data_IF_314223976486
#
_entry.id   IF_314223976486
#
_cell.length_a   1.000
_cell.length_b   1.000
_cell.length_c   1.000
_cell.angle_alpha   90.00
_cell.angle_beta   90.00
_cell.angle_gamma   90.00
#
_symmetry.space_group_name_H-M   'P 1'
#
loop_
_entity.id
_entity.type
_entity.pdbx_description
1 polymer ?
#
# COMPACT_ATOMS: atom_id res chain seq x y z
N UNK A 1 26.47 -41.18 47.99
CA UNK A 1 25.37 -40.19 47.26
C UNK A 1 25.65 -39.08 46.43
N UNK A 2 24.80 -39.61 45.04
CA UNK A 2 25.60 -38.47 43.38
C UNK A 2 23.90 -37.31 43.75
N UNK A 3 24.44 -35.93 43.89
CA UNK A 3 23.23 -34.96 43.66
C UNK A 3 22.33 -35.61 42.22
N UNK A 4 21.15 -35.52 42.46
CA UNK A 4 20.51 -35.57 41.87
C UNK A 4 20.27 -33.76 40.34
N UNK A 5 20.29 -34.19 39.08
CA UNK A 5 20.44 -32.72 38.80
C UNK A 5 19.09 -32.79 38.85
N UNK A 6 18.11 -31.63 39.00
CA UNK A 6 16.40 -31.63 38.49
C UNK A 6 16.40 -31.36 36.85
N UNK A 7 15.56 -32.22 36.77
CA UNK A 7 15.02 -32.42 35.17
C UNK A 7 14.64 -31.39 34.67
N UNK A 8 15.68 -30.78 33.23
CA UNK A 8 14.66 -29.32 32.69
C UNK A 8 13.67 -29.63 32.45
N UNK A 9 12.54 -28.80 32.54
CA UNK A 9 11.51 -28.28 32.47
C UNK A 9 11.24 -28.47 30.81
N UNK A 10 10.88 -29.33 30.24
CA UNK A 10 10.51 -29.06 28.45
C UNK A 10 9.36 -28.59 28.46
N UNK A 11 9.41 -27.50 27.85
CA UNK A 11 8.81 -26.29 27.43
C UNK A 11 7.32 -26.76 26.38
N UNK A 12 6.19 -27.61 27.19
CA UNK A 12 5.26 -27.75 27.11
C UNK A 12 3.65 -26.86 27.09
N UNK A 13 3.75 -25.56 26.25
CA UNK A 13 2.79 -25.18 26.10
C UNK A 13 2.45 -24.67 24.49
N UNK A 14 2.19 -25.07 23.38
CA UNK A 14 2.61 -24.76 21.81
C UNK A 14 1.66 -23.97 21.52
N UNK A 15 0.26 -24.50 21.87
CA UNK A 15 -1.03 -24.21 21.49
C UNK A 15 -0.98 -22.71 21.90
N UNK A 16 -1.93 -21.37 20.99
CA UNK A 16 -2.34 -20.53 21.79
C UNK A 16 -3.46 -20.72 21.85
N UNK A 17 -3.90 -20.04 23.27
CA UNK A 17 -5.41 -20.13 23.70
C UNK A 17 -6.21 -18.82 23.20
N UNK A 18 -7.48 -18.66 23.99
CA UNK A 18 -8.30 -17.40 24.01
C UNK A 18 -7.46 -16.33 24.57
N UNK A 19 -6.92 -16.80 25.69
CA UNK A 19 -6.39 -16.15 26.75
C UNK A 19 -5.03 -14.93 25.95
N UNK A 20 -4.89 -15.73 24.63
CA UNK A 20 -3.38 -14.80 24.21
C UNK A 20 -3.92 -13.57 22.94
N UNK A 21 -5.74 -13.78 22.84
CA UNK A 21 -5.67 -12.99 22.21
C UNK A 21 -6.41 -11.44 22.57
N UNK A 22 -6.95 -10.54 22.37
CA UNK A 22 -7.19 -8.92 22.27
C UNK A 22 -8.60 -9.53 23.32
N UNK A 23 -8.76 -8.39 24.40
CA UNK A 23 -10.54 -8.97 24.74
C UNK A 23 -11.20 -7.68 24.36
N UNK A 24 -12.09 -7.58 24.99
CA UNK A 24 -12.70 -6.38 24.90
C UNK A 24 -12.62 -4.56 25.49
N UNK A 25 -11.39 -4.94 26.57
CA UNK A 25 -11.23 -3.69 27.44
C UNK A 25 -10.06 -2.93 25.93
N UNK A 26 -9.75 -4.01 25.14
CA UNK A 26 -8.22 -3.84 24.62
C UNK A 26 -8.71 -3.34 22.82
N UNK A 27 -9.61 -3.69 22.79
CA UNK A 27 -9.95 -3.78 21.76
C UNK A 27 -10.93 -3.03 21.19
N UNK A 28 -11.24 -2.10 22.74
CA UNK A 28 -11.88 -0.51 22.30
C UNK A 28 -11.43 0.43 22.18
N UNK A 29 -9.91 0.37 21.96
CA UNK A 29 -9.20 1.41 21.30
C UNK A 29 -9.23 1.94 19.73
N UNK A 30 -9.94 0.99 19.16
CA UNK A 30 -10.30 0.99 17.84
C UNK A 30 -11.55 1.68 17.60
N UNK A 31 -12.83 1.28 18.89
CA UNK A 31 -14.04 1.87 18.60
C UNK A 31 -14.18 3.59 19.15
N UNK A 32 -15.03 4.39 19.03
CA UNK A 32 -15.56 5.45 19.04
C UNK A 32 -16.50 5.26 20.77
N UNK A 33 -15.45 5.10 21.91
CA UNK A 33 -16.65 4.56 23.17
C UNK A 33 -17.36 3.59 23.07
N UNK A 34 -17.69 2.74 22.02
CA UNK A 34 -18.28 2.19 21.91
C UNK A 34 -18.53 0.80 22.78
N UNK A 35 -19.58 0.09 23.03
CA UNK A 35 -19.18 -1.39 23.57
C UNK A 35 -19.17 -2.59 22.64
N UNK A 36 -17.38 -3.23 22.75
CA UNK A 36 -17.36 -4.05 21.81
C UNK A 36 -17.94 -5.04 22.19
N UNK A 37 -18.61 -6.87 21.08
CA UNK A 37 -18.40 -8.03 21.50
C UNK A 37 -17.40 -9.12 21.28
N UNK A 38 -17.11 -9.91 21.50
CA UNK A 38 -16.66 -11.10 20.94
C UNK A 38 -17.70 -12.09 20.23
N UNK A 39 -17.75 -12.15 19.22
CA UNK A 39 -18.97 -12.75 18.26
C UNK A 39 -17.99 -14.00 18.11
N UNK A 40 -16.90 -14.39 17.66
CA UNK A 40 -16.13 -15.49 17.54
C UNK A 40 -15.03 -15.84 18.23
N UNK A 41 -14.88 -17.10 18.39
CA UNK A 41 -12.89 -17.29 18.74
C UNK A 41 -13.18 -19.28 18.27
N UNK A 42 -12.09 -18.99 17.21
CA UNK A 42 -11.79 -20.65 16.46
C UNK A 42 -10.42 -20.97 16.01
N UNK A 43 -10.01 -21.71 15.70
CA UNK A 43 -8.69 -22.38 14.98
C UNK A 43 -8.50 -21.98 13.37
N UNK A 44 -9.80 -21.42 12.89
CA UNK A 44 -9.75 -21.41 11.89
C UNK A 44 -9.73 -22.78 11.10
N UNK A 45 -9.69 -23.92 11.30
CA UNK A 45 -9.79 -25.19 10.82
C UNK A 45 -10.89 -25.38 10.22
N UNK A 46 -11.93 -24.57 9.73
CA UNK A 46 -13.81 -25.04 9.23
C UNK A 46 -13.71 -23.71 8.27
N UNK A 47 -14.63 -24.28 7.38
CA UNK A 47 -14.65 -23.04 5.99
C UNK A 47 -14.02 -23.31 5.07
N UNK A 48 -13.78 -21.73 4.60
CA UNK A 48 -12.35 -22.18 3.46
C UNK A 48 -11.65 -21.20 4.20
N UNK A 49 -11.78 -20.99 5.64
CA UNK A 49 -10.25 -20.46 6.30
C UNK A 49 -10.07 -18.74 6.13
N UNK A 50 -11.27 -17.81 4.94
CA UNK A 50 -10.09 -16.70 5.24
C UNK A 50 -11.51 -15.68 5.75
N UNK A 51 -11.06 -14.88 6.26
CA UNK A 51 -11.75 -14.27 7.33
C UNK A 51 -11.69 -12.63 7.25
N UNK A 52 -10.79 -11.90 6.51
CA UNK A 52 -10.85 -10.40 6.14
C UNK A 52 -10.85 -10.24 4.39
N UNK A 53 -11.77 -9.60 4.14
CA UNK A 53 -10.83 -8.81 3.15
C UNK A 53 -10.06 -9.17 1.46
N UNK A 54 -8.91 -8.35 2.18
CA UNK A 54 -7.58 -9.11 1.62
C UNK A 54 -6.69 -10.39 1.49
N UNK A 55 -7.44 -11.21 2.66
CA UNK A 55 -6.74 -12.02 2.97
C UNK A 55 -6.45 -13.85 1.76
N UNK A 56 -5.55 -14.23 1.07
CA UNK A 56 -5.78 -14.85 -0.05
C UNK A 56 -5.92 -16.66 0.43
N UNK A 57 -5.28 -16.78 1.50
CA UNK A 57 -4.95 -18.53 1.42
C UNK A 57 -5.47 -18.03 3.45
N UNK A 58 -6.43 -19.39 3.78
CA UNK A 58 -6.39 -19.85 5.30
C UNK A 58 -5.38 -19.49 6.29
N UNK A 59 -3.91 -19.81 6.08
CA UNK A 59 -2.86 -19.34 6.56
C UNK A 59 -1.81 -18.53 5.95
N UNK A 60 -1.28 -17.65 6.72
CA UNK A 60 0.18 -16.91 5.82
C UNK A 60 1.50 -17.60 5.98
N UNK A 61 1.38 -18.59 7.07
CA UNK A 61 2.24 -19.86 6.99
C UNK A 61 1.51 -21.31 7.11
N UNK A 62 1.75 -21.51 5.16
CA UNK A 62 1.00 -22.88 5.18
C UNK A 62 1.76 -24.39 5.98
N UNK A 63 2.64 -24.18 6.47
CA UNK A 63 3.45 -25.43 7.92
C UNK A 63 2.68 -24.50 9.31
N UNK A 64 2.39 -24.05 9.37
CA UNK A 64 1.88 -23.32 10.66
C UNK A 64 1.81 -24.17 11.71
N UNK A 65 1.79 -24.54 13.03
CA UNK A 65 1.45 -25.76 13.89
C UNK A 65 0.47 -25.19 14.45
N UNK A 66 -0.20 -24.08 14.49
CA UNK A 66 -1.67 -23.98 15.44
C UNK A 66 -1.57 -22.44 14.42
N UNK A 67 -2.98 -22.05 15.05
CA UNK A 67 -3.90 -20.92 14.63
C UNK A 67 -4.90 -20.76 15.49
N UNK A 68 -5.18 -19.35 16.06
CA UNK A 68 -6.53 -18.39 16.46
C UNK A 68 -7.21 -17.26 15.97
N UNK A 69 -8.18 -17.54 15.60
CA UNK A 69 -9.01 -16.50 15.12
C UNK A 69 -10.03 -15.93 16.11
N UNK A 70 -9.94 -14.55 16.04
CA UNK A 70 -11.15 -13.90 16.94
C UNK A 70 -11.74 -12.70 16.58
N UNK A 71 -13.10 -12.94 16.54
CA UNK A 71 -13.74 -12.02 15.68
C UNK A 71 -14.58 -10.86 16.88
N UNK A 72 -14.37 -9.49 16.39
CA UNK A 72 -15.15 -8.52 17.22
C UNK A 72 -15.91 -7.81 16.15
N UNK A 73 -17.27 -7.06 17.25
CA UNK A 73 -18.05 -6.12 16.29
C UNK A 73 -18.70 -5.43 17.27
N UNK A 74 -18.53 -3.82 16.86
CA UNK A 74 -19.62 -2.59 17.74
C UNK A 74 -20.78 -3.36 17.73
N UNK A 75 -22.14 -2.77 18.61
CA UNK A 75 -23.29 -2.69 18.59
C UNK A 75 -23.56 -1.35 18.50
N UNK A 76 -24.76 -0.60 17.62
CA UNK A 76 -25.32 0.43 16.84
C UNK A 76 -24.18 1.18 16.38
N UNK A 77 -24.90 2.58 15.70
CA UNK A 77 -23.94 3.43 15.25
C UNK A 77 -23.32 3.18 13.61
N UNK A 78 -22.20 3.89 13.31
CA UNK A 78 -21.23 3.31 12.28
C UNK A 78 -20.42 2.08 12.55
N UNK A 79 -21.26 1.38 11.74
CA UNK A 79 -20.80 -0.47 12.13
C UNK A 79 -19.16 -0.72 12.21
N UNK A 80 -19.04 -0.79 12.88
CA UNK A 80 -17.09 -1.52 13.01
C UNK A 80 -17.09 -3.17 13.68
N UNK A 81 -15.84 -3.35 12.53
CA UNK A 81 -15.73 -4.63 12.94
C UNK A 81 -14.01 -5.24 13.51
N UNK A 82 -13.74 -6.09 13.90
CA UNK A 82 -12.07 -6.45 13.95
C UNK A 82 -12.23 -8.09 13.41
N UNK A 83 -11.17 -8.44 12.81
CA UNK A 83 -10.47 -9.95 12.63
C UNK A 83 -8.97 -9.71 13.58
N UNK A 84 -8.83 -10.35 15.02
CA UNK A 84 -7.73 -10.86 15.05
C UNK A 84 -7.21 -12.69 14.61
N UNK A 85 -5.90 -12.02 14.00
CA UNK A 85 -5.49 -13.78 14.03
C UNK A 85 -4.09 -13.87 14.44
N UNK A 86 -3.71 -15.05 15.26
CA UNK A 86 -2.34 -15.29 15.98
C UNK A 86 -1.87 -16.69 14.88
N UNK A 87 -1.03 -16.52 14.47
CA UNK A 87 -0.20 -18.26 13.75
C UNK A 87 0.75 -18.47 14.43
N UNK A 88 1.07 -19.45 14.91
CA UNK A 88 2.52 -20.30 15.21
C UNK A 88 2.86 -21.06 14.15
N UNK A 89 4.25 -20.37 13.77
CA UNK A 89 5.56 -21.26 12.83
C UNK A 89 6.26 -22.31 14.01
N UNK A 90 6.79 -23.43 12.92
CA UNK A 90 7.75 -24.01 13.39
C UNK A 90 8.77 -23.27 13.68
N UNK A 91 9.17 -22.39 13.21
CA UNK A 91 10.33 -21.81 13.04
C UNK A 91 10.21 -20.16 13.01
N UNK A 92 11.46 -19.20 13.83
CA UNK A 92 10.95 -18.14 13.33
C UNK A 92 11.11 -17.28 11.89
N UNK A 93 12.27 -18.22 11.27
CA UNK A 93 12.18 -17.97 10.19
C UNK A 93 10.68 -18.21 8.61
N UNK A 94 10.16 -19.52 9.29
CA UNK A 94 8.87 -19.38 8.87
C UNK A 94 8.01 -18.31 9.46
N UNK A 95 7.76 -17.55 10.20
CA UNK A 95 6.96 -17.07 11.35
C UNK A 95 7.32 -15.67 10.54
N UNK A 96 8.81 -15.71 9.96
CA UNK A 96 9.22 -13.58 9.04
C UNK A 96 8.10 -14.45 8.05
N UNK A 97 8.68 -15.08 7.00
CA UNK A 97 7.46 -15.82 5.62
C UNK A 97 6.28 -15.40 5.91
N UNK A 98 5.28 -16.05 7.11
CA UNK A 98 4.06 -15.23 7.52
C UNK A 98 3.97 -14.18 7.56
N UNK A 99 4.95 -13.37 8.17
CA UNK A 99 4.47 -11.67 8.55
C UNK A 99 4.80 -11.02 6.85
N UNK A 100 5.54 -11.33 5.87
CA UNK A 100 5.97 -10.42 4.79
C UNK A 100 4.42 -11.01 4.16
N UNK A 101 4.25 -12.36 3.99
CA UNK A 101 2.84 -13.33 3.21
C UNK A 101 1.64 -12.30 3.65
N UNK A 102 1.68 -12.15 5.31
CA UNK A 102 0.46 -11.24 5.82
C UNK A 102 0.31 -9.60 5.44
N UNK A 103 1.73 -8.86 5.32
CA UNK A 103 1.59 -7.72 4.93
C UNK A 103 1.41 -7.29 3.26
N UNK A 104 1.95 -8.81 2.49
CA UNK A 104 1.64 -8.56 0.82
C UNK A 104 -0.08 -8.97 0.37
N UNK A 105 -0.56 -10.11 1.35
CA UNK A 105 -1.94 -9.90 1.16
C UNK A 105 -2.76 -8.10 1.04
N UNK A 106 -2.50 -7.15 2.05
CA UNK A 106 -3.06 -5.90 2.09
C UNK A 106 -2.93 -5.22 0.80
N UNK A 107 -1.02 -4.86 0.95
CA UNK A 107 -0.43 -4.35 0.25
C UNK A 107 -0.08 -4.20 -1.21
N UNK A 108 -0.94 -5.95 -1.68
CA UNK A 108 -1.33 -5.82 -3.00
C UNK A 108 -3.14 -6.52 -3.42
N UNK A 109 -3.79 -5.78 -2.15
CA UNK A 109 -5.06 -6.19 -2.50
C UNK A 109 -5.65 -6.40 -3.63
N UNK A 110 -6.33 -7.33 -4.51
CA UNK A 110 -6.66 -7.03 -5.86
C UNK A 110 -8.34 -6.81 -5.56
N UNK A 111 -8.78 -6.45 -4.61
CA UNK A 111 -10.19 -6.20 -4.71
C UNK A 111 -10.68 -4.73 -4.98
N UNK A 112 -11.78 -4.92 -5.61
CA UNK A 112 -11.98 -4.09 -6.64
C UNK A 112 -12.55 -2.51 -5.76
N UNK A 113 -11.40 -1.15 -6.03
CA UNK A 113 -12.11 -0.48 -5.44
C UNK A 113 -11.24 0.09 -4.13
N UNK A 114 -9.94 -1.06 -3.65
CA UNK A 114 -9.71 -0.87 -2.78
C UNK A 114 -8.42 0.32 -3.02
N UNK A 115 -7.67 1.09 -2.05
CA UNK A 115 -6.83 1.94 -2.23
C UNK A 115 -5.74 1.85 -0.89
N UNK A 116 -4.71 1.85 -0.95
CA UNK A 116 -3.58 1.80 -0.04
C UNK A 116 -3.49 2.85 0.12
N UNK A 117 -3.87 3.92 1.37
CA UNK A 117 -3.74 5.08 1.66
C UNK A 117 -2.08 5.27 2.00
N UNK A 118 -2.10 4.46 3.40
CA UNK A 118 -0.90 4.70 4.43
C UNK A 118 0.25 3.94 4.44
N UNK A 119 1.48 3.63 5.20
CA UNK A 119 1.77 2.68 5.36
C UNK A 119 2.76 3.37 6.77
N UNK A 120 3.00 2.24 8.10
CA UNK A 120 3.33 3.03 8.63
C UNK A 120 4.63 1.40 9.27
N UNK A 121 5.80 1.83 9.55
CA UNK A 121 6.19 1.47 10.68
C UNK A 121 6.20 1.27 11.98
N UNK A 122 6.36 -0.03 12.58
CA UNK A 122 6.02 0.57 13.99
C UNK A 122 7.70 0.37 14.71
N UNK A 123 7.79 0.56 15.64
CA UNK A 123 8.71 0.63 16.82
C UNK A 123 8.67 -0.10 17.91
N UNK A 124 9.43 -1.02 18.82
CA UNK A 124 9.41 -0.72 20.18
C UNK A 124 8.32 -1.87 20.68
N UNK A 125 8.03 -2.99 19.29
CA UNK A 125 6.98 -3.96 19.90
C UNK A 125 7.34 -5.22 18.80
N UNK A 126 7.72 -6.12 19.21
CA UNK A 126 7.64 -7.47 18.93
C UNK A 126 9.30 -7.40 18.14
N UNK A 127 9.54 -8.08 17.34
CA UNK A 127 10.79 -8.12 16.28
C UNK A 127 10.09 -7.36 14.72
N UNK A 128 9.30 -7.44 14.16
CA UNK A 128 8.91 -6.92 12.92
C UNK A 128 7.28 -6.41 13.20
N UNK A 129 7.16 -5.06 12.98
CA UNK A 129 5.97 -4.43 12.75
C UNK A 129 4.92 -3.54 11.67
N UNK A 130 4.26 -3.76 11.53
CA UNK A 130 3.58 -2.81 10.30
C UNK A 130 1.96 -2.61 10.26
N UNK A 131 2.02 -1.34 10.14
CA UNK A 131 0.27 -0.40 9.90
C UNK A 131 -0.32 -0.35 8.66
N UNK A 132 -0.90 -0.93 8.25
CA UNK A 132 -1.40 -0.60 6.77
C UNK A 132 -3.25 0.22 7.04
N UNK A 133 -3.54 1.12 6.39
CA UNK A 133 -4.44 1.92 6.10
C UNK A 133 -4.94 1.85 4.84
N UNK A 134 -6.17 1.18 4.57
CA UNK A 134 -6.81 1.04 4.08
C UNK A 134 -8.12 1.81 3.48
N UNK A 135 -8.72 1.96 1.84
CA UNK A 135 -9.87 2.57 1.79
C UNK A 135 -10.65 1.99 0.42
N UNK A 136 -11.86 1.09 0.94
CA UNK A 136 -12.44 0.53 -0.07
C UNK A 136 -13.63 1.58 -0.64
N UNK A 137 -13.24 2.00 -1.99
CA UNK A 137 -14.38 3.47 -1.89
C UNK A 137 -16.01 2.64 -2.44
N UNK A 138 -16.16 1.49 -2.37
CA UNK A 138 -17.98 1.54 -2.48
C UNK A 138 -18.53 1.58 -1.87
N UNK A 139 -20.05 2.19 -2.01
CA UNK A 139 -20.64 3.13 -1.13
C UNK A 139 -21.33 1.51 -0.50
N UNK A 140 -21.66 2.20 1.32
CA UNK A 140 -21.19 3.20 1.36
C UNK A 140 -19.76 2.79 1.66
N UNK A 141 -18.47 3.81 2.12
CA UNK A 141 -16.93 3.87 2.28
C UNK A 141 -16.58 3.16 3.29
N UNK A 142 -15.39 2.23 2.84
CA UNK A 142 -15.34 1.35 4.12
C UNK A 142 -13.79 1.51 4.12
N UNK A 143 -13.42 2.26 5.66
CA UNK A 143 -11.79 2.29 5.82
C UNK A 143 -11.75 0.73 6.71
N UNK A 144 -10.29 0.53 6.16
CA UNK A 144 -9.85 -0.65 7.16
C UNK A 144 -8.27 -0.56 7.69
N UNK A 145 -7.90 -1.00 8.69
CA UNK A 145 -6.96 -0.79 9.69
C UNK A 145 -6.08 -2.36 9.89
N UNK A 146 -4.85 -2.45 9.31
CA UNK A 146 -4.40 -3.51 9.32
C UNK A 146 -2.74 -3.73 10.17
N UNK A 147 -3.06 -4.12 11.49
CA UNK A 147 -2.25 -4.04 12.05
C UNK A 147 -1.03 -5.17 12.07
N UNK A 148 -0.10 -5.70 12.02
CA UNK A 148 0.98 -6.75 11.98
C UNK A 148 1.90 -6.37 12.87
N UNK A 149 2.29 -7.83 13.55
CA UNK A 149 3.66 -8.06 14.26
C UNK A 149 4.03 -9.30 14.44
N UNK A 150 5.06 -9.52 14.19
CA UNK A 150 5.76 -10.40 14.86
C UNK A 150 6.66 -10.82 15.92
N UNK A 151 6.29 -11.88 16.88
CA UNK A 151 7.40 -12.24 17.98
C UNK A 151 8.14 -13.86 17.68
N UNK A 152 9.18 -13.80 17.63
CA UNK A 152 9.66 -14.93 17.51
C UNK A 152 8.84 -16.04 16.34
N UNK A 153 8.01 -17.11 16.74
CA UNK A 153 7.94 -17.71 15.96
C UNK A 153 6.58 -17.68 16.10
N UNK A 154 5.70 -16.50 16.48
CA UNK A 154 4.30 -16.35 16.34
C UNK A 154 4.18 -14.61 15.56
N UNK A 155 3.50 -14.97 14.49
CA UNK A 155 2.78 -13.74 13.90
C UNK A 155 1.04 -13.46 14.12
N UNK A 156 0.92 -11.87 14.76
CA UNK A 156 -0.69 -11.61 15.16
C UNK A 156 -0.60 -10.78 13.77
N UNK A 157 -2.04 -10.45 13.56
CA UNK A 157 -2.39 -9.61 12.81
C UNK A 157 -4.10 -9.07 13.44
N UNK A 158 -4.04 -7.58 13.19
CA UNK A 158 -5.86 -7.22 13.74
C UNK A 158 -5.83 -6.43 12.47
N UNK A 159 -6.97 -6.59 11.91
CA UNK A 159 -7.58 -5.87 11.00
C UNK A 159 -9.16 -5.73 11.12
N UNK A 160 -8.67 -4.54 11.47
CA UNK A 160 -10.41 -3.57 11.58
C UNK A 160 -11.32 -2.75 10.66
N UNK A 161 -12.37 -2.96 10.45
CA UNK A 161 -13.27 -2.45 9.15
C UNK A 161 -13.77 -1.53 10.05
N UNK A 162 -14.22 -0.33 8.97
CA UNK A 162 -15.39 0.62 9.80
C UNK A 162 -15.72 1.55 8.63
N UNK A 163 -17.28 1.41 8.62
CA UNK A 163 -18.19 1.98 7.80
C UNK A 163 -17.74 3.39 7.74
N UNK A 164 -17.30 4.12 6.39
CA UNK A 164 -17.14 5.77 6.66
C UNK A 164 -15.95 5.46 6.60
N UNK A 165 -15.44 7.10 6.68
CA UNK A 165 -14.33 7.64 6.14
C UNK A 165 -13.86 8.27 7.78
N UNK A 166 -13.96 7.29 8.78
CA UNK A 166 -13.43 8.24 9.46
C UNK A 166 -12.57 6.85 10.56
N UNK A 167 -11.45 6.38 9.82
CA UNK A 167 -10.73 5.21 10.60
C UNK A 167 -10.01 5.62 12.34
N UNK A 168 -9.82 4.86 13.19
CA UNK A 168 -9.24 4.81 14.23
C UNK A 168 -7.52 5.75 14.04
N UNK A 169 -7.19 6.70 14.77
CA UNK A 169 -6.34 7.01 14.44
C UNK A 169 -5.01 6.14 14.18
N UNK A 170 -3.66 6.23 13.74
CA UNK A 170 -2.29 5.31 14.19
C UNK A 170 -2.34 5.04 15.40
N UNK A 171 -2.18 6.23 16.27
CA UNK A 171 -1.93 5.53 17.89
C UNK A 171 -2.44 4.50 18.06
N UNK A 172 -3.95 4.84 18.02
CA UNK A 172 -4.45 3.80 18.60
C UNK A 172 -4.80 2.50 17.94
N UNK A 173 -4.29 2.55 16.44
CA UNK A 173 -3.85 1.36 15.92
C UNK A 173 -2.79 0.28 16.49
N UNK A 174 -1.77 1.23 16.35
CA UNK A 174 -0.17 1.10 16.96
C UNK A 174 -0.37 0.44 18.56
N UNK A 175 -1.24 1.04 19.12
CA UNK A 175 -1.30 0.54 20.72
C UNK A 175 -1.99 -0.81 20.79
N UNK A 176 -3.05 -1.16 19.74
CA UNK A 176 -4.08 -1.62 19.75
C UNK A 176 -2.58 -3.37 19.90
N UNK A 177 -2.01 -2.54 18.25
CA UNK A 177 -1.10 -3.77 18.26
C UNK A 177 0.05 -4.67 19.42
N UNK A 178 0.53 -3.48 19.90
CA UNK A 178 1.71 -3.03 21.07
C UNK A 178 0.87 -4.26 22.05
N UNK A 179 -0.61 -3.87 22.63
CA UNK A 179 -1.41 -4.44 23.45
C UNK A 179 -1.69 -6.58 22.91
N UNK A 180 -1.89 -6.88 21.48
CA UNK A 180 -1.45 -8.40 21.11
C UNK A 180 -0.75 -8.84 21.25
N UNK A 181 0.28 -8.17 20.72
CA UNK A 181 2.04 -8.62 21.34
C UNK A 181 2.29 -9.05 22.69
N UNK A 182 1.96 -7.75 23.41
CA UNK A 182 2.09 -7.69 25.27
C UNK A 182 1.42 -9.35 25.52
N UNK A 183 0.45 -9.57 25.05
CA UNK A 183 -0.74 -10.92 25.43
C UNK A 183 0.14 -12.25 24.94
N UNK A 184 1.03 -11.69 23.99
CA UNK A 184 1.61 -13.09 23.48
C UNK A 184 3.01 -13.51 24.02
N UNK A 185 3.61 -12.56 24.29
CA UNK A 185 4.82 -12.37 25.33
C UNK A 185 4.89 -13.09 26.38
N UNK A 186 3.71 -12.59 27.50
CA UNK A 186 3.07 -12.99 28.64
C UNK A 186 3.17 -14.57 28.71
N UNK A 187 2.93 -15.39 27.63
CA UNK A 187 2.90 -16.84 27.31
C UNK A 187 4.51 -17.01 27.34
N UNK A 188 5.41 -16.62 26.65
CA UNK A 188 7.09 -16.71 26.59
C UNK A 188 7.80 -16.35 27.94
N UNK A 189 7.48 -15.63 29.25
CA UNK A 189 7.68 -15.50 30.10
C UNK A 189 8.34 -14.50 30.27
N UNK A 190 8.67 -13.33 28.62
CA UNK A 190 9.38 -12.07 28.05
C UNK A 190 8.55 -11.31 28.77
N UNK A 191 9.07 -10.14 29.76
CA UNK A 191 8.50 -8.91 29.93
C UNK A 191 8.98 -7.54 29.03
N UNK A 192 9.61 -8.18 27.97
CA UNK A 192 10.62 -6.92 27.14
C UNK A 192 9.77 -7.29 26.21
N UNK A 193 9.13 -7.52 25.08
CA UNK A 193 8.98 -7.99 23.53
C UNK A 193 7.55 -6.60 23.33
N UNK A 194 7.35 -5.73 23.95
CA UNK A 194 5.93 -4.57 24.24
C UNK A 194 6.40 -3.94 25.02
N UNK A 195 6.91 -2.56 24.48
CA UNK A 195 7.00 -1.00 25.08
C UNK A 195 5.89 -0.19 24.31
N UNK A 196 6.29 1.18 24.89
CA UNK A 196 5.44 2.35 24.44
C UNK A 196 5.79 1.82 22.52
N UNK A 197 4.57 1.91 22.18
CA UNK A 197 4.67 1.64 20.63
C UNK A 197 5.31 3.62 19.86
N UNK A 198 6.00 3.34 18.92
CA UNK A 198 6.54 4.17 18.24
C UNK A 198 6.33 3.91 17.05
N UNK A 199 5.69 4.94 15.83
CA UNK A 199 5.87 4.79 14.28
C UNK A 199 5.83 5.78 13.33
N UNK A 200 6.64 5.29 12.71
CA UNK A 200 6.40 6.71 11.81
C UNK A 200 6.08 5.90 10.09
N UNK A 201 5.62 7.18 9.16
CA UNK A 201 5.08 6.90 7.73
C UNK A 201 6.28 6.57 7.15
N UNK A 202 6.03 5.64 6.46
CA UNK A 202 6.89 4.58 5.08
C UNK A 202 6.20 4.50 3.73
N UNK A 203 7.15 4.19 2.91
CA UNK A 203 6.51 3.42 1.74
C UNK A 203 5.51 2.66 2.00
N UNK A 204 5.01 2.02 1.01
CA UNK A 204 4.17 1.32 0.90
C UNK A 204 4.85 -0.19 1.23
N UNK A 205 4.54 -1.20 1.86
CA UNK A 205 5.43 -2.50 1.35
C UNK A 205 5.13 -2.65 -0.03
N UNK A 206 6.12 -3.73 -0.93
CA UNK A 206 5.83 -4.13 -2.31
C UNK A 206 4.53 -4.92 -2.13
N UNK A 207 3.97 -4.97 -3.36
CA UNK A 207 2.14 -5.01 -3.59
C UNK A 207 2.25 -6.85 -4.60
N UNK A 208 3.61 -7.53 -4.42
CA UNK A 208 3.47 -8.40 -5.14
C UNK A 208 3.15 -7.79 -7.09
N UNK A 209 2.67 -7.13 -7.13
CA UNK A 209 2.97 -6.35 -8.38
C UNK A 209 4.58 -6.57 -9.12
N UNK A 210 4.89 -6.06 -10.35
CA UNK A 210 6.18 -5.75 -10.93
C UNK A 210 6.70 -4.28 -9.98
N UNK A 211 8.10 -4.44 -9.52
CA UNK A 211 8.60 -3.69 -8.53
C UNK A 211 8.70 -2.12 -9.62
N UNK A 212 8.92 -1.22 -8.88
CA UNK A 212 9.40 -0.18 -9.46
C UNK A 212 7.86 1.06 -10.49
N UNK A 213 6.53 0.19 -10.59
CA UNK A 213 5.57 0.30 -10.98
C UNK A 213 4.56 0.36 -10.12
N UNK A 214 3.59 1.61 -10.31
CA UNK A 214 2.09 1.92 -9.32
C UNK A 214 1.62 0.11 -9.44
N UNK A 215 1.00 0.20 -8.16
CA UNK A 215 0.11 -1.44 -8.07
C UNK A 215 -1.59 -0.99 -8.45
N UNK A 216 -2.41 -1.71 -8.58
CA UNK A 216 -3.88 -1.30 -9.03
C UNK A 216 -4.34 -0.37 -7.24
N UNK A 217 -3.69 -0.86 -6.34
CA UNK A 217 -3.87 -0.51 -4.91
C UNK A 217 -3.76 0.78 -4.63
N UNK A 218 -2.87 1.35 -5.60
CA UNK A 218 -2.04 2.89 -5.47
C UNK A 218 -3.03 3.98 -5.65
N UNK A 219 -4.24 3.56 -6.99
CA UNK A 219 -5.08 4.55 -7.33
C UNK A 219 -6.13 5.01 -7.29
N UNK A 220 -6.12 5.82 -7.08
CA UNK A 220 -7.51 6.84 -6.39
C UNK A 220 -8.41 6.76 -7.11
N UNK A 221 -9.88 7.04 -6.70
CA UNK A 221 -10.86 6.86 -7.58
C UNK A 221 -11.21 8.35 -8.05
N UNK A 222 -11.47 8.13 -9.56
CA UNK A 222 -11.76 8.85 -10.24
C UNK A 222 -13.48 9.57 -10.78
N UNK A 223 -13.47 10.82 -10.10
CA UNK A 223 -14.43 11.08 -10.04
C UNK A 223 -15.82 10.62 -9.66
N UNK A 224 -16.92 10.13 -10.46
CA UNK A 224 -17.71 9.60 -10.22
C UNK A 224 -17.99 8.04 -10.51
N UNK A 225 -16.45 7.61 -11.05
CA UNK A 225 -16.38 6.53 -11.56
C UNK A 225 -16.43 5.50 -10.53
N UNK A 226 -17.69 4.44 -10.71
CA UNK A 226 -17.87 3.19 -9.94
C UNK A 226 -17.58 2.01 -9.90
N UNK A 227 -15.99 1.78 -11.02
CA UNK A 227 -15.80 0.72 -11.28
C UNK A 227 -14.31 0.79 -10.94
N UNK A 228 -14.03 -0.64 -11.02
CA UNK A 228 -12.24 -0.64 -10.48
C UNK A 228 -11.29 -0.32 -11.71
N UNK A 229 -10.01 0.25 -11.39
CA UNK A 229 -8.92 0.38 -12.11
C UNK A 229 -8.18 -1.13 -12.36
N UNK A 230 -8.22 -1.16 -13.78
CA UNK A 230 -7.66 -2.37 -13.85
C UNK A 230 -5.64 -1.88 -14.69
N UNK A 231 -4.86 -2.56 -14.04
CA UNK A 231 -3.64 -2.70 -15.30
C UNK A 231 -3.34 -3.48 -16.23
N UNK A 232 -2.88 -3.21 -17.38
CA UNK A 232 -1.98 -3.86 -18.23
C UNK A 232 -0.80 -4.80 -17.42
N UNK A 233 -0.56 -5.89 -18.00
CA UNK A 233 0.77 -6.50 -17.35
C UNK A 233 1.79 -5.74 -17.89
N UNK A 234 2.63 -5.49 -17.02
CA UNK A 234 4.16 -4.75 -17.41
C UNK A 234 4.99 -5.50 -17.98
N UNK A 235 5.35 -4.30 -19.32
CA UNK A 235 6.36 -4.81 -19.73
C UNK A 235 7.26 -3.42 -20.29
N UNK A 236 8.70 -4.61 -21.71
CA UNK A 236 9.45 -3.44 -21.33
C UNK A 236 8.92 -2.07 -22.43
N UNK A 237 9.42 -0.90 -22.35
CA UNK A 237 8.86 0.29 -23.12
C UNK A 237 9.57 0.70 -24.48
N UNK A 238 8.94 0.25 -25.34
CA UNK A 238 9.71 -0.08 -26.51
C UNK A 238 9.19 1.25 -27.24
N UNK A 239 8.05 1.66 -27.03
CA UNK A 239 7.36 2.82 -26.96
C UNK A 239 6.97 3.55 -25.65
N UNK A 240 6.93 4.87 -25.43
CA UNK A 240 6.50 5.67 -23.84
C UNK A 240 5.17 5.97 -24.10
N UNK A 241 4.41 4.91 -24.16
CA UNK A 241 3.02 5.42 -23.73
C UNK A 241 2.58 6.70 -22.97
N UNK A 242 3.41 6.93 -22.19
CA UNK A 242 3.65 8.16 -20.93
C UNK A 242 3.68 9.43 -21.98
N UNK A 243 4.86 9.09 -23.29
CA UNK A 243 5.23 10.19 -23.42
C UNK A 243 4.11 11.24 -24.22
N UNK A 244 4.25 12.41 -24.45
CA UNK A 244 3.09 13.54 -24.63
C UNK A 244 3.90 13.71 -25.99
N UNK A 245 3.00 15.29 -26.91
CA UNK A 245 3.60 16.15 -27.87
C UNK A 245 4.36 17.17 -27.35
N UNK A 246 4.55 17.71 -25.76
CA UNK A 246 5.09 18.42 -25.06
C UNK A 246 6.64 17.84 -24.75
N UNK A 247 6.72 16.99 -24.01
CA UNK A 247 7.75 15.86 -23.36
C UNK A 247 8.27 14.95 -24.63
N UNK A 248 8.27 14.72 -24.76
CA UNK A 248 8.40 13.75 -26.19
C UNK A 248 9.62 12.41 -25.62
N UNK A 249 9.53 12.60 -24.63
CA UNK A 249 10.14 11.33 -23.85
C UNK A 249 10.41 10.07 -24.45
N UNK A 250 11.94 10.12 -24.44
CA UNK A 250 12.37 8.34 -24.76
C UNK A 250 13.14 8.10 -24.17
N UNK A 251 12.48 7.16 -22.86
CA UNK A 251 14.04 6.41 -22.29
C UNK A 251 15.10 5.74 -22.91
N UNK A 252 14.53 5.27 -24.15
CA UNK A 252 15.42 3.97 -24.55
C UNK A 252 16.69 5.13 -25.24
N UNK A 253 16.17 5.87 -26.03
CA UNK A 253 17.12 6.90 -26.54
C UNK A 253 17.83 7.61 -25.75
N UNK A 254 17.09 8.36 -24.64
CA UNK A 254 17.81 9.23 -23.45
C UNK A 254 19.17 7.63 -22.75
N UNK A 255 19.00 6.72 -22.86
CA UNK A 255 20.19 6.09 -22.69
C UNK A 255 19.60 5.45 -21.32
N UNK A 256 18.67 4.88 -20.79
CA UNK A 256 18.09 3.98 -19.96
C UNK A 256 18.56 2.61 -20.26
N UNK A 257 18.89 1.94 -19.18
CA UNK A 257 19.22 0.33 -19.14
C UNK A 257 18.47 -0.87 -19.34
N UNK A 258 17.55 0.17 -18.39
CA UNK A 258 16.14 -1.19 -18.41
C UNK A 258 14.79 0.02 -18.32
N UNK A 259 13.57 -0.40 -19.11
CA UNK A 259 12.45 0.54 -19.10
C UNK A 259 11.21 -0.76 -18.78
N UNK A 260 10.21 -0.04 -18.37
CA UNK A 260 8.86 -0.56 -17.84
C UNK A 260 7.98 0.18 -17.82
N UNK A 261 6.65 -0.12 -18.86
CA UNK A 261 5.70 0.46 -18.92
C UNK A 261 4.55 0.05 -18.27
N UNK A 262 3.02 0.40 -17.91
CA UNK A 262 2.24 -0.33 -17.71
C UNK A 262 0.97 0.86 -17.74
N UNK A 263 -0.19 0.34 -19.08
CA UNK A 263 -1.35 1.15 -18.78
C UNK A 263 -2.49 1.20 -17.93
N UNK A 264 -2.85 1.66 -17.07
CA UNK A 264 -4.61 1.46 -16.07
C UNK A 264 -5.10 2.00 -17.08
N UNK A 265 -6.50 1.49 -16.95
CA UNK A 265 -8.03 1.28 -17.47
C UNK A 265 -8.90 1.27 -16.80
N UNK A 266 -10.23 1.59 -16.76
CA UNK A 266 -11.54 1.55 -16.04
C UNK A 266 -12.12 0.78 -16.73
N UNK A 267 -12.42 -0.20 -17.32
CA UNK A 267 -13.12 -0.84 -18.16
C UNK A 267 -14.56 -1.49 -17.73
N UNK A 268 -15.65 -1.12 -18.71
CA UNK A 268 -16.70 -0.97 -18.28
C UNK A 268 -17.51 0.31 -17.80
N UNK A 269 -16.25 1.58 -17.80
CA UNK A 269 -17.26 2.33 -16.97
C UNK A 269 -17.60 3.45 -18.20
N UNK A 270 -17.63 3.11 -19.92
CA UNK A 270 -17.84 4.19 -21.01
C UNK A 270 -17.51 5.22 -21.17
N UNK A 271 -15.78 5.19 -21.06
CA UNK A 271 -14.88 6.27 -21.04
C UNK A 271 -14.79 6.17 -22.41
N UNK A 272 -14.64 7.70 -22.85
CA UNK A 272 -13.37 7.64 -23.87
C UNK A 272 -11.96 6.79 -24.03
N UNK A 273 -12.20 6.08 -25.30
CA UNK A 273 -10.73 5.59 -25.94
C UNK A 273 -9.55 6.24 -24.98
N UNK A 274 -9.60 7.67 -24.64
CA UNK A 274 -8.04 8.15 -24.62
C UNK A 274 -8.08 8.21 -22.85
N UNK A 275 -9.15 7.68 -22.68
CA UNK A 275 -9.02 7.87 -20.89
C UNK A 275 -8.13 6.86 -20.07
N UNK A 276 -7.41 7.18 -19.48
CA UNK A 276 -6.52 5.95 -18.71
C UNK A 276 -5.43 7.43 -17.96
N UNK A 277 -4.60 6.38 -17.14
CA UNK A 277 -2.80 5.97 -16.46
C UNK A 277 -2.05 5.37 -17.59
N UNK A 278 -0.77 6.62 -18.05
CA UNK A 278 0.25 5.14 -18.35
C UNK A 278 1.32 5.81 -17.48
N UNK A 279 2.01 4.97 -17.13
CA UNK A 279 3.47 4.69 -16.19
C UNK A 279 4.30 4.07 -16.83
N UNK A 280 5.83 4.65 -17.24
CA UNK A 280 6.53 3.99 -17.36
C UNK A 280 8.18 4.75 -16.54
N UNK A 281 9.14 3.90 -16.68
CA UNK A 281 9.79 4.15 -15.71
C UNK A 281 11.37 4.03 -16.53
N UNK A 282 12.43 4.71 -16.51
CA UNK A 282 13.75 4.00 -16.87
C UNK A 282 14.81 4.18 -15.81
N UNK A 283 15.13 3.15 -15.82
CA UNK A 283 16.70 3.04 -15.15
C UNK A 283 18.14 3.64 -15.64
N UNK A 284 18.27 4.44 -15.32
CA UNK A 284 19.92 4.46 -16.03
C UNK A 284 21.05 4.35 -15.32
N UNK A 285 22.35 4.59 -15.73
CA UNK A 285 23.78 4.13 -15.87
C UNK A 285 24.29 5.02 -14.42
N UNK A 286 23.30 5.92 -14.34
CA UNK A 286 24.30 6.99 -13.10
C UNK A 286 23.30 7.75 -12.66
N UNK A 287 23.19 8.53 -11.57
CA UNK A 287 22.18 9.52 -10.79
C UNK A 287 22.15 10.92 -11.70
N UNK A 288 23.18 10.91 -12.19
CA UNK A 288 23.44 12.48 -13.34
C UNK A 288 22.81 12.16 -14.71
N UNK A 289 23.08 10.79 -14.98
CA UNK A 289 21.95 10.98 -16.20
C UNK A 289 20.96 10.93 -16.25
N UNK A 290 20.47 10.05 -15.22
CA UNK A 290 19.13 10.64 -14.79
C UNK A 290 18.26 11.52 -14.58
N UNK A 291 19.11 13.02 -13.59
CA UNK A 291 19.10 13.93 -13.62
C UNK A 291 18.91 14.87 -14.80
N UNK A 292 19.87 14.72 -15.41
CA UNK A 292 19.85 15.18 -16.41
C UNK A 292 18.66 14.86 -17.82
N UNK A 293 18.42 13.90 -17.56
CA UNK A 293 17.06 13.35 -18.51
C UNK A 293 16.10 14.13 -18.16
N UNK A 294 15.80 14.21 -16.89
CA UNK A 294 14.45 14.96 -16.34
C UNK A 294 14.75 16.32 -16.68
N UNK A 295 15.54 17.12 -16.49
CA UNK A 295 15.84 18.71 -17.08
C UNK A 295 16.26 18.61 -18.29
N UNK A 296 16.14 17.84 -19.40
CA UNK A 296 15.92 17.75 -21.03
C UNK A 296 14.77 18.01 -20.94
N UNK A 297 13.86 17.27 -20.15
CA UNK A 297 12.13 16.90 -20.65
C UNK A 297 11.96 18.24 -19.71
N UNK A 298 11.79 18.88 -18.43
CA UNK A 298 11.37 20.33 -18.16
C UNK A 298 11.46 21.27 -19.53
N UNK A 299 12.62 21.36 -19.57
CA UNK A 299 12.78 22.00 -21.28
C UNK A 299 11.99 21.90 -22.52
N UNK A 300 12.33 20.82 -22.44
CA UNK A 300 10.74 20.62 -23.64
C UNK A 300 9.64 20.84 -23.47
N UNK A 301 8.93 20.63 -21.96
CA UNK A 301 7.79 20.94 -21.90
C UNK A 301 7.10 22.47 -21.84
N UNK A 302 8.89 23.18 -20.93
CA UNK A 302 8.60 24.65 -20.71
C UNK A 302 8.68 25.52 -22.47
N UNK A 303 9.02 24.61 -23.08
CA UNK A 303 8.96 25.20 -24.72
C UNK A 303 7.61 24.43 -25.55
N UNK A 304 6.98 24.02 -25.17
CA UNK A 304 5.91 23.31 -26.07
C UNK A 304 5.46 24.48 -26.61
N UNK A 305 4.54 25.30 -25.98
CA UNK A 305 3.52 26.07 -26.22
C UNK A 305 4.32 26.72 -27.75
N UNK A 306 5.55 26.96 -27.77
CA UNK A 306 6.14 27.68 -28.87
C UNK A 306 6.39 26.71 -30.04
N UNK A 307 6.32 25.74 -30.00
CA UNK A 307 6.48 24.34 -31.09
C UNK A 307 5.08 23.58 -31.18
N UNK A 308 4.27 23.52 -30.32
CA UNK A 308 2.83 23.67 -30.56
C UNK A 308 1.91 24.28 -30.16
N UNK A 309 1.34 25.31 -31.32
CA UNK A 309 0.87 26.38 -30.86
C UNK A 309 -0.92 26.01 -30.61
N UNK A 310 -1.24 25.20 -30.51
CA UNK A 310 -2.55 24.09 -30.25
C UNK A 310 -2.72 23.41 -28.61
N UNK A 311 -1.57 23.74 -28.10
CA UNK A 311 -1.11 23.18 -26.71
C UNK A 311 -0.74 24.04 -26.10
N UNK A 312 -2.14 23.99 -24.78
CA UNK A 312 -1.30 24.91 -23.11
C UNK A 312 -0.80 24.11 -22.30
N UNK A 313 0.08 24.70 -21.97
CA UNK A 313 0.92 24.07 -20.51
C UNK A 313 0.23 25.21 -18.79
N UNK A 314 0.00 24.45 -18.22
CA UNK A 314 -0.57 24.93 -16.91
C UNK A 314 -0.04 24.48 -15.54
N UNK A 315 -0.58 24.62 -14.41
CA UNK A 315 -0.06 23.97 -13.72
C UNK A 315 1.24 23.27 -13.10
N UNK A 316 1.84 23.78 -13.10
CA UNK A 316 3.02 23.54 -13.29
C UNK A 316 3.48 23.69 -11.50
N UNK A 317 4.18 22.41 -10.74
CA UNK A 317 4.18 22.25 -9.96
C UNK A 317 5.30 21.11 -9.91
N UNK A 318 6.69 21.89 -8.98
CA UNK A 318 8.13 21.15 -8.69
C UNK A 318 7.84 21.22 -7.04
N UNK A 319 8.64 19.77 -6.86
CA UNK A 319 9.00 19.62 -5.48
C UNK A 319 10.70 18.56 -5.45
N UNK A 320 11.34 19.00 -5.05
CA UNK A 320 12.73 18.64 -4.57
C UNK A 320 13.02 18.28 -3.18
N UNK A 321 13.75 17.70 -2.87
CA UNK A 321 13.93 17.65 -1.39
C UNK A 321 15.63 17.77 -1.53
N UNK A 322 15.81 18.16 0.11
CA UNK A 322 17.01 18.54 0.11
C UNK A 322 18.04 17.50 -0.16
N UNK A 323 17.08 16.17 0.02
CA UNK A 323 18.34 14.97 -0.35
C UNK A 323 18.26 14.63 -1.71
N UNK A 324 19.13 14.36 -2.32
CA UNK A 324 18.98 14.46 -4.11
C UNK A 324 18.33 12.96 -4.32
N UNK A 325 17.61 12.27 -3.37
CA UNK A 325 16.92 11.42 -3.95
C UNK A 325 14.99 11.42 -4.57
N UNK A 326 14.80 12.21 -4.22
CA UNK A 326 13.79 12.94 -4.69
C UNK A 326 13.48 14.33 -5.58
N UNK A 327 12.97 14.23 -7.08
CA UNK A 327 13.13 15.59 -7.37
C UNK A 327 11.51 15.39 -8.55
N UNK A 328 10.58 16.06 -8.50
CA UNK A 328 9.57 15.68 -8.99
C UNK A 328 9.01 16.90 -10.09
N UNK A 329 8.38 16.96 -10.99
CA UNK A 329 7.66 17.87 -11.20
C UNK A 329 5.83 17.23 -12.26
N UNK A 330 5.17 18.26 -12.20
CA UNK A 330 3.96 17.93 -12.73
C UNK A 330 3.25 19.19 -13.67
N UNK A 331 2.76 18.71 -14.34
CA UNK A 331 1.67 20.12 -15.24
C UNK A 331 0.54 19.45 -15.93
N UNK A 332 -0.31 20.30 -16.17
CA UNK A 332 -1.81 20.04 -16.85
C UNK A 332 -1.47 21.07 -17.94
N UNK A 333 -1.16 19.41 -19.02
CA UNK A 333 -1.75 20.27 -20.73
C UNK A 333 -3.06 20.14 -21.18
N UNK A 334 -3.55 21.11 -21.86
CA UNK A 334 -4.52 21.08 -22.79
C UNK A 334 -4.17 21.33 -24.38
N UNK A 335 -4.66 20.58 -24.64
CA UNK A 335 -4.27 20.22 -26.57
C UNK A 335 -5.76 20.93 -27.22
N UNK A 336 -5.93 21.27 -28.46
CA UNK A 336 -6.83 21.77 -29.12
C UNK A 336 -7.35 20.31 -30.37
N UNK A 337 -8.01 20.03 -30.33
CA UNK A 337 -7.97 19.47 -31.51
C UNK A 337 -8.94 19.84 -32.90
N UNK A 338 -9.58 20.69 -32.21
CA UNK A 338 -10.38 21.65 -32.82
C UNK A 338 -11.52 22.71 -32.04
N UNK A 339 -11.72 23.77 -32.86
CA UNK A 339 -12.63 24.84 -32.28
C UNK A 339 -13.73 24.66 -31.12
N UNK A 340 -13.74 22.90 -31.44
CA UNK A 340 -15.05 22.64 -29.91
C UNK A 340 -14.87 20.99 -29.17
N UNK A 341 -13.60 20.93 -29.54
CA UNK A 341 -12.85 19.19 -29.29
C UNK A 341 -11.00 20.03 -28.09
N UNK A 342 -11.57 19.89 -26.86
CA UNK A 342 -10.26 20.33 -26.34
C UNK A 342 -9.84 18.48 -25.62
N UNK A 343 -8.64 18.39 -25.69
CA UNK A 343 -8.26 17.30 -24.62
C UNK A 343 -7.16 17.49 -23.42
N UNK A 344 -7.36 17.13 -22.27
CA UNK A 344 -6.36 17.37 -21.24
C UNK A 344 -5.29 16.18 -20.91
N UNK A 345 -4.38 16.28 -20.72
CA UNK A 345 -3.52 15.77 -19.63
C UNK A 345 -3.09 16.01 -18.60
N UNK A 346 -2.80 15.48 -17.60
CA UNK A 346 -1.80 15.67 -16.68
C UNK A 346 -0.69 14.42 -16.49
N UNK A 347 0.28 15.61 -17.02
CA UNK A 347 1.72 15.13 -16.63
C UNK A 347 2.82 15.48 -15.87
N UNK A 348 3.48 14.51 -15.38
CA UNK A 348 4.38 14.23 -14.24
C UNK A 348 5.07 13.67 -14.60
N UNK A 349 6.70 13.22 -13.56
CA UNK A 349 7.95 13.23 -13.65
C UNK A 349 8.11 13.01 -12.05
N UNK A 350 8.64 11.84 -12.27
CA UNK A 350 9.90 12.01 -10.68
C UNK A 350 11.06 10.85 -10.99
N UNK A 351 12.04 11.40 -10.65
CA UNK A 351 12.91 10.73 -10.07
C UNK A 351 13.77 10.21 -8.86
N UNK A 352 14.05 9.12 -9.02
CA UNK A 352 14.62 8.45 -7.02
C UNK A 352 15.50 7.75 -7.80
N UNK A 353 17.02 9.02 -7.68
CA UNK A 353 18.28 8.13 -7.67
C UNK A 353 19.32 8.45 -9.13
N UNK A 354 19.34 6.97 -9.50
CA UNK A 354 19.49 6.74 -10.93
C UNK A 354 18.19 6.45 -12.17
N UNK A 355 17.27 6.51 -11.37
CA UNK A 355 15.94 6.28 -12.19
C UNK A 355 14.57 6.99 -12.26
N UNK A 356 14.18 7.24 -13.41
CA UNK A 356 13.15 8.41 -13.38
C UNK A 356 11.84 7.25 -13.76
N UNK A 357 10.74 7.88 -13.37
CA UNK A 357 9.49 7.74 -13.97
C UNK A 357 8.58 8.82 -14.52
N UNK A 358 8.02 8.25 -15.36
CA UNK A 358 6.47 9.28 -16.04
C UNK A 358 5.12 9.06 -15.83
N UNK A 359 4.41 9.70 -15.78
CA UNK A 359 3.04 9.53 -15.10
C UNK A 359 2.34 10.53 -16.37
N UNK A 360 1.63 9.78 -16.81
CA UNK A 360 0.47 10.77 -18.23
C UNK A 360 -0.82 9.93 -17.42
N UNK A 361 -2.01 11.12 -17.25
CA UNK A 361 -3.37 11.05 -16.87
C UNK A 361 -4.08 11.83 -18.10
N UNK A 362 -5.16 10.87 -18.90
CA UNK A 362 -5.82 11.74 -20.09
C UNK A 362 -7.55 11.56 -19.14
N UNK A 363 -8.25 12.50 -18.65
CA UNK A 363 -9.50 12.31 -17.43
C UNK A 363 -10.67 12.52 -18.96
N UNK A 364 -11.32 11.91 -18.46
CA UNK A 364 -12.83 12.61 -19.12
C UNK A 364 -13.43 13.77 -18.08
N UNK A 365 -13.70 14.35 -19.35
CA UNK A 365 -14.70 15.74 -18.96
C UNK A 365 -15.33 15.75 -17.61
N UNK A 366 -15.81 14.79 -17.34
CA UNK A 366 -16.96 15.04 -15.82
C UNK A 366 -15.98 14.08 -14.75
N UNK A 367 -15.02 13.13 -14.95
CA UNK A 367 -13.96 12.01 -14.27
C UNK A 367 -12.37 12.70 -14.60
N UNK A 368 -12.54 13.60 -13.68
CA UNK A 368 -10.61 13.45 -13.49
C UNK A 368 -10.30 13.14 -12.03
N UNK A 369 -9.01 13.46 -11.74
CA UNK A 369 -8.08 13.56 -10.71
C UNK A 369 -8.40 15.07 -10.22
N UNK A 370 -8.23 15.45 -8.86
CA UNK A 370 -7.31 16.90 -9.20
C UNK A 370 -6.02 16.85 -8.81
N UNK A 371 -5.24 17.86 -8.94
CA UNK A 371 -4.23 18.39 -9.89
C UNK A 371 -3.08 17.78 -8.18
N UNK A 372 -3.96 18.27 -7.02
CA UNK A 372 -3.44 17.21 -5.29
C UNK A 372 -3.34 15.71 -5.85
N UNK A 373 -4.08 15.08 -5.84
CA UNK A 373 -4.52 13.72 -6.63
C UNK A 373 -3.60 13.19 -7.53
N UNK A 374 -3.01 14.08 -8.17
CA UNK A 374 -1.85 13.64 -9.43
C UNK A 374 -0.79 13.63 -8.85
N UNK A 375 -0.38 14.72 -8.04
CA UNK A 375 0.94 15.03 -7.25
C UNK A 375 0.59 13.63 -6.32
N UNK A 376 -0.08 13.51 -5.52
CA UNK A 376 0.22 12.54 -4.67
C UNK A 376 0.59 10.64 -5.08
N UNK A 377 0.02 10.81 -6.47
CA UNK A 377 0.03 9.52 -7.27
C UNK A 377 1.30 9.66 -7.51
N UNK A 378 2.54 10.89 -8.29
CA UNK A 378 3.58 10.92 -8.07
C UNK A 378 5.01 10.38 -7.20
N UNK A 379 4.30 10.76 -5.89
CA UNK A 379 4.51 10.60 -4.47
C UNK A 379 5.11 9.63 -4.52
N UNK A 380 3.79 8.96 -4.58
CA UNK A 380 3.41 7.14 -4.91
C UNK A 380 4.54 6.57 -5.69
N UNK A 381 4.42 7.11 -7.30
CA UNK A 381 5.45 5.94 -7.81
C UNK A 381 6.80 6.46 -7.69
N UNK A 382 7.55 7.43 -7.25
CA UNK A 382 8.68 7.63 -6.34
C UNK A 382 8.62 6.55 -5.31
N UNK A 383 7.86 6.59 -4.36
CA UNK A 383 7.85 5.26 -3.26
C UNK A 383 8.38 3.57 -4.00
N UNK A 384 7.46 3.47 -4.83
CA UNK A 384 7.38 2.10 -5.99
C UNK A 384 9.29 2.02 -6.23
N UNK A 385 9.47 3.15 -7.48
CA UNK A 385 11.06 3.35 -7.45
C UNK A 385 11.94 2.54 -6.40
N UNK A 386 11.70 3.15 -5.01
CA UNK A 386 12.66 3.02 -3.90
C UNK A 386 12.78 1.21 -3.88
N UNK A 387 11.85 0.66 -4.43
CA UNK A 387 11.88 -1.10 -5.06
C UNK A 387 13.03 -1.24 -5.57
N UNK A 388 13.43 -0.60 -6.07
CA UNK A 388 14.97 -0.94 -7.23
C UNK A 388 15.83 -0.94 -6.59
N UNK A 389 15.71 -0.32 -5.86
CA UNK A 389 17.37 0.55 -5.22
C UNK A 389 17.86 -0.46 -3.84
#
# INVERSE_FOLDING_TARGET
MKPEVPATAAVTDTTPTGANLLDRDQIRRLGEDRPWQVTRTDDNTSGDGINTTCQQTRFADPDGVAALVRTFSTRGGAQRSAVQTVEVSRSERQARLGFRTTVGWYAGCRVGRLQVLSSYRVDNIGDEAAVLMLRLWKKPVTTLSVAIARTGKVTTSTVGSTVGASPPPPSQITQSLADSVAMLCARSGSADCAKQPTYRVVPPPPSGEERGILAVADLPPVGRIARPWVGTRPAPARRNPSATTCDQADFAKAGATTTRTRTYLIPEASLPARFGLSETYGRFRTPAAARRFLSDVRRSVARCEDRDLATQVSGERHQADRSPQLDLSSWDLQTEISDKQKVRFRLGFVRVGDTVAQLTFAPAPSDDMTATGFHSLLVRSADRLRELG
#
